data_IF_302682787041
#
_entry.id   IF_302682787041
#
_cell.length_a   1.000
_cell.length_b   1.000
_cell.length_c   1.000
_cell.angle_alpha   90.00
_cell.angle_beta   90.00
_cell.angle_gamma   90.00
#
_symmetry.space_group_name_H-M   'P 1'
#
loop_
_entity.id
_entity.type
_entity.pdbx_description
1 polymer ?
#
# COMPACT_ATOMS: atom_id res chain seq x y z
N UNK A 1 21.18 -43.91 34.36
CA UNK A 1 20.74 -43.96 33.26
C UNK A 1 20.87 -42.39 32.36
N UNK A 2 21.71 -42.37 31.72
CA UNK A 2 22.15 -41.59 30.72
C UNK A 2 21.96 -41.82 29.21
N UNK A 3 20.72 -40.88 28.36
CA UNK A 3 20.15 -41.02 26.75
C UNK A 3 21.30 -40.25 26.56
N UNK A 4 22.35 -40.72 25.42
CA UNK A 4 22.86 -40.33 24.47
C UNK A 4 22.51 -40.32 23.37
N UNK A 5 22.18 -39.44 22.47
CA UNK A 5 21.90 -39.20 21.52
C UNK A 5 22.79 -38.75 20.33
N UNK A 6 22.88 -39.29 18.92
CA UNK A 6 24.58 -39.70 18.25
C UNK A 6 24.33 -38.14 17.56
N UNK A 7 25.58 -37.44 17.07
CA UNK A 7 26.09 -37.00 16.02
C UNK A 7 25.71 -37.64 15.03
N UNK A 8 25.02 -36.87 13.96
CA UNK A 8 24.95 -37.02 12.22
C UNK A 8 26.00 -36.43 11.34
N UNK A 9 26.64 -36.97 10.84
CA UNK A 9 28.08 -36.51 10.24
C UNK A 9 27.63 -35.76 8.66
N UNK A 10 28.28 -34.64 8.60
CA UNK A 10 28.45 -34.03 7.45
C UNK A 10 28.34 -34.35 6.38
N UNK A 11 26.91 -34.15 5.22
CA UNK A 11 27.23 -34.42 3.76
C UNK A 11 27.56 -33.10 2.98
N UNK A 12 28.46 -32.69 2.32
CA UNK A 12 28.52 -31.64 1.25
C UNK A 12 27.81 -31.84 -0.09
N UNK A 13 27.13 -30.70 0.04
CA UNK A 13 26.10 -31.32 -1.41
C UNK A 13 27.37 -29.85 -2.06
N UNK A 14 28.15 -30.71 -3.26
CA UNK A 14 28.24 -30.12 -4.41
C UNK A 14 27.51 -29.58 -5.01
N UNK A 15 27.11 -28.27 -5.33
CA UNK A 15 26.38 -27.21 -6.14
C UNK A 15 26.80 -27.60 -8.00
N UNK A 16 26.26 -27.98 -8.69
CA UNK A 16 26.75 -27.75 -10.45
C UNK A 16 26.61 -26.81 -10.72
N UNK A 17 28.31 -26.16 -10.88
CA UNK A 17 28.43 -25.69 -12.19
C UNK A 17 27.36 -24.68 -13.15
N UNK A 18 27.30 -23.49 -13.01
CA UNK A 18 26.44 -22.58 -13.66
C UNK A 18 27.57 -22.10 -15.04
N UNK A 19 26.34 -22.31 -15.78
CA UNK A 19 26.90 -22.02 -17.68
C UNK A 19 27.10 -19.71 -17.74
N UNK A 20 28.62 -19.44 -17.81
CA UNK A 20 28.60 -18.24 -17.98
C UNK A 20 28.02 -16.99 -19.07
N UNK A 21 27.39 -17.72 -19.65
CA UNK A 21 26.87 -16.64 -20.70
C UNK A 21 25.48 -16.69 -21.28
N UNK A 22 24.75 -15.96 -20.61
CA UNK A 22 23.32 -15.36 -20.29
C UNK A 22 23.45 -14.04 -19.89
N UNK A 23 23.29 -13.69 -21.20
CA UNK A 23 22.88 -11.79 -21.33
C UNK A 23 21.87 -11.79 -20.61
N UNK A 24 22.05 -10.68 -19.90
CA UNK A 24 20.45 -9.99 -19.43
C UNK A 24 19.65 -8.88 -20.18
N UNK A 25 18.25 -9.39 -21.05
CA UNK A 25 17.82 -9.02 -21.41
C UNK A 25 16.46 -8.85 -20.58
N UNK A 26 16.08 -7.59 -20.33
CA UNK A 26 15.19 -6.60 -19.37
C UNK A 26 14.01 -7.51 -19.59
N UNK A 27 13.47 -8.01 -18.78
CA UNK A 27 12.17 -8.88 -18.32
C UNK A 27 11.06 -7.86 -18.63
N UNK A 28 10.62 -7.36 -19.71
CA UNK A 28 9.31 -6.70 -19.93
C UNK A 28 8.50 -8.11 -21.51
N UNK A 29 8.32 -9.01 -21.27
CA UNK A 29 8.02 -9.57 -22.67
C UNK A 29 6.82 -9.18 -23.04
N UNK A 30 6.58 -8.60 -23.90
CA UNK A 30 5.76 -7.75 -24.82
C UNK A 30 4.06 -8.81 -25.10
N UNK A 31 4.49 -10.22 -25.11
CA UNK A 31 4.07 -11.49 -25.06
C UNK A 31 2.70 -11.63 -24.34
N UNK A 32 2.80 -11.13 -23.03
CA UNK A 32 1.72 -11.62 -22.13
C UNK A 32 0.36 -10.98 -22.45
N UNK A 33 -0.38 -12.28 -22.98
CA UNK A 33 -2.05 -11.31 -23.68
C UNK A 33 -2.95 -12.27 -22.27
N UNK A 34 -2.59 -11.96 -21.17
CA UNK A 34 -3.70 -12.29 -20.05
C UNK A 34 -5.25 -11.91 -21.00
N UNK A 35 -6.06 -12.64 -20.73
CA UNK A 35 -7.37 -12.26 -21.61
C UNK A 35 -7.80 -11.12 -19.76
N UNK A 36 -8.46 -10.24 -20.74
CA UNK A 36 -9.28 -9.07 -19.61
C UNK A 36 -10.38 -10.18 -18.69
N UNK A 37 -10.44 -10.13 -17.53
CA UNK A 37 -11.37 -10.60 -16.47
C UNK A 37 -12.46 -10.14 -17.42
N UNK A 38 -13.53 -10.66 -17.52
CA UNK A 38 -15.15 -10.14 -17.84
C UNK A 38 -15.26 -9.54 -16.74
N UNK A 39 -15.93 -8.20 -17.05
CA UNK A 39 -16.56 -7.04 -16.70
C UNK A 39 -17.65 -7.63 -16.68
N UNK A 40 -17.86 -8.34 -15.11
CA UNK A 40 -18.77 -8.84 -14.14
C UNK A 40 -19.16 -7.01 -13.67
N UNK A 41 -20.97 -6.04 -14.00
CA UNK A 41 -21.34 -5.21 -14.09
C UNK A 41 -20.89 -4.56 -12.83
N UNK A 42 -19.70 -4.44 -11.88
CA UNK A 42 -19.35 -4.06 -10.67
C UNK A 42 -19.01 -2.45 -10.67
N UNK A 43 -19.89 -1.30 -10.38
CA UNK A 43 -19.23 -0.57 -10.42
C UNK A 43 -18.24 -0.08 -9.51
N UNK A 44 -17.50 0.65 -10.31
CA UNK A 44 -16.40 0.86 -9.60
C UNK A 44 -15.98 2.55 -9.10
N UNK A 45 -15.77 2.21 -7.51
CA UNK A 45 -15.88 3.73 -7.23
C UNK A 45 -14.77 4.47 -8.18
N UNK A 46 -15.25 5.60 -8.70
CA UNK A 46 -14.00 6.33 -9.10
C UNK A 46 -13.07 6.73 -8.39
N UNK A 47 -11.77 7.08 -9.07
CA UNK A 47 -10.37 7.05 -7.97
C UNK A 47 -10.93 8.90 -7.43
N UNK A 48 -10.56 9.11 -6.60
CA UNK A 48 -10.68 10.62 -5.54
C UNK A 48 -9.91 11.42 -6.82
N UNK A 49 -10.76 12.32 -7.36
CA UNK A 49 -9.91 13.83 -8.54
C UNK A 49 -9.60 14.79 -7.79
N UNK A 50 -8.31 15.38 -7.99
CA UNK A 50 -8.46 16.17 -7.12
C UNK A 50 -7.30 17.41 -8.41
N UNK A 51 -7.74 18.53 -8.92
CA UNK A 51 -6.94 19.18 -10.24
C UNK A 51 -5.30 19.55 -9.40
N UNK A 52 -5.46 20.00 -8.10
CA UNK A 52 -4.22 20.34 -7.36
C UNK A 52 -3.43 19.24 -6.93
N UNK A 53 -3.52 17.73 -7.04
CA UNK A 53 -2.70 17.26 -7.03
C UNK A 53 -1.72 17.14 -8.79
N UNK A 54 -0.25 16.58 -7.45
CA UNK A 54 0.77 16.90 -9.05
C UNK A 54 1.19 16.50 -10.25
N UNK A 55 1.15 16.92 -11.14
CA UNK A 55 1.22 16.04 -12.24
C UNK A 55 2.66 15.67 -12.78
N UNK A 56 2.87 14.48 -12.92
CA UNK A 56 4.08 14.07 -13.86
C UNK A 56 4.04 14.05 -15.17
N UNK A 57 4.99 15.39 -15.55
CA UNK A 57 5.74 14.30 -16.91
C UNK A 57 6.57 13.56 -17.09
N UNK A 58 7.54 13.04 -15.89
CA UNK A 58 8.64 12.74 -16.33
C UNK A 58 8.71 11.25 -15.45
N UNK A 59 9.07 10.30 -16.04
CA UNK A 59 8.86 9.14 -15.29
C UNK A 59 10.13 7.84 -15.58
N UNK A 60 10.12 7.38 -14.90
CA UNK A 60 11.62 6.17 -15.32
C UNK A 60 11.13 4.70 -14.32
N UNK A 61 11.51 3.82 -15.37
CA UNK A 61 11.24 2.26 -14.31
C UNK A 61 12.86 2.59 -12.90
N UNK A 62 12.61 1.86 -12.04
CA UNK A 62 13.10 1.58 -10.81
C UNK A 62 13.99 0.47 -11.19
N UNK A 63 14.36 0.01 -11.94
CA UNK A 63 15.24 -1.21 -12.29
C UNK A 63 16.09 -1.49 -11.14
N UNK A 64 16.65 -0.58 -10.26
CA UNK A 64 17.01 -0.65 -8.89
C UNK A 64 16.62 -1.63 -8.05
N UNK A 65 15.22 -1.67 -7.77
CA UNK A 65 14.08 -2.34 -7.32
C UNK A 65 14.04 -3.39 -7.43
N UNK A 66 14.98 -4.48 -7.19
CA UNK A 66 15.06 -5.61 -7.30
C UNK A 66 15.75 -6.77 -6.49
N UNK A 67 15.58 -8.46 -6.73
CA UNK A 67 15.56 -8.35 -5.74
C UNK A 67 17.08 -8.80 -4.96
N UNK A 68 18.16 -9.11 -6.14
CA UNK A 68 19.43 -9.19 -6.27
C UNK A 68 19.95 -7.50 -5.36
N UNK A 69 19.28 -6.20 -5.47
CA UNK A 69 19.92 -5.54 -5.03
C UNK A 69 19.09 -5.20 -3.42
N UNK A 70 18.13 -5.82 -3.41
CA UNK A 70 17.29 -5.91 -1.96
C UNK A 70 18.63 -6.65 -0.88
N UNK A 71 19.05 -7.82 -1.59
CA UNK A 71 19.64 -8.77 -1.13
C UNK A 71 21.07 -7.88 -0.64
N UNK A 72 21.69 -6.91 -1.24
CA UNK A 72 23.32 -6.45 -1.41
C UNK A 72 22.71 -5.09 -0.16
N UNK A 73 21.48 -4.49 -0.06
CA UNK A 73 21.25 -3.09 -0.08
C UNK A 73 21.48 -3.59 2.31
N UNK A 74 21.09 -5.01 2.44
CA UNK A 74 21.02 -5.51 3.85
C UNK A 74 22.03 -5.71 4.13
N UNK A 75 22.92 -6.77 3.09
CA UNK A 75 24.39 -7.40 3.57
C UNK A 75 24.06 -8.47 3.92
N UNK A 76 25.00 -9.09 4.84
CA UNK A 76 25.04 -10.02 5.62
C UNK A 76 24.05 -10.11 6.88
N UNK A 77 23.66 -8.67 6.91
CA UNK A 77 22.68 -8.73 8.24
C UNK A 77 21.21 -9.62 8.19
N UNK A 78 20.75 -9.07 6.85
CA UNK A 78 19.53 -10.02 6.15
C UNK A 78 19.85 -11.17 6.46
N UNK A 79 20.99 -11.63 5.71
CA UNK A 79 21.03 -13.25 6.19
C UNK A 79 21.34 -14.24 7.86
N UNK A 80 21.94 -13.02 8.68
CA UNK A 80 22.26 -13.17 9.74
C UNK A 80 21.00 -13.21 10.68
N UNK A 81 20.35 -12.04 10.55
CA UNK A 81 18.58 -12.37 10.54
C UNK A 81 17.65 -13.67 10.34
N UNK A 82 17.77 -13.52 9.63
CA UNK A 82 17.02 -14.81 8.64
C UNK A 82 17.58 -16.22 9.30
N UNK A 83 18.96 -16.16 9.20
CA UNK A 83 19.18 -17.59 10.16
C UNK A 83 18.94 -17.67 11.75
N UNK A 84 18.25 -16.62 11.78
CA UNK A 84 17.73 -16.99 13.44
C UNK A 84 16.43 -17.95 13.21
N UNK A 85 16.18 -19.06 14.85
CA UNK A 85 15.16 -19.19 15.07
C UNK A 85 13.81 -18.53 15.25
N UNK A 86 13.06 -18.05 14.21
CA UNK A 86 11.80 -17.63 14.31
C UNK A 86 10.70 -18.01 15.02
N UNK A 87 10.03 -17.85 16.34
CA UNK A 87 8.37 -18.55 15.96
C UNK A 87 7.10 -18.04 15.15
N UNK A 88 7.58 -18.23 14.10
CA UNK A 88 6.69 -17.39 12.75
C UNK A 88 5.40 -17.83 12.91
N UNK A 89 4.41 -17.25 12.71
CA UNK A 89 2.46 -17.21 12.50
C UNK A 89 2.67 -18.38 11.32
N UNK A 90 1.46 -18.88 11.08
CA UNK A 90 1.41 -19.27 9.80
C UNK A 90 0.13 -18.31 9.53
N UNK A 91 0.54 -17.70 8.48
CA UNK A 91 -0.55 -16.64 8.06
C UNK A 91 -1.04 -17.79 6.69
N UNK A 92 -0.55 -18.65 6.59
CA UNK A 92 -1.22 -19.66 4.90
C UNK A 92 -2.66 -19.68 4.82
N UNK A 93 -2.91 -20.01 6.28
CA UNK A 93 -4.45 -20.29 6.93
C UNK A 93 -5.45 -19.05 6.69
N UNK A 94 -6.17 -19.04 5.36
CA UNK A 94 -6.47 -17.82 4.96
C UNK A 94 -8.28 -18.40 4.67
N UNK A 95 -9.18 -18.14 4.92
CA UNK A 95 -10.53 -18.55 4.91
C UNK A 95 -10.91 -18.63 3.31
N UNK A 96 -11.60 -19.58 3.01
CA UNK A 96 -12.32 -19.48 1.47
C UNK A 96 -12.75 -18.14 0.79
N UNK A 97 -13.31 -18.28 2.16
CA UNK A 97 -14.55 -16.69 1.25
C UNK A 97 -13.55 -15.15 1.24
N UNK A 98 -12.49 -14.99 1.98
CA UNK A 98 -11.34 -13.94 1.15
C UNK A 98 -10.95 -14.26 0.11
N UNK A 99 -10.71 -15.21 -0.77
CA UNK A 99 -10.26 -15.67 -1.95
C UNK A 99 -11.45 -14.91 -2.94
N UNK A 100 -12.44 -14.88 -2.64
CA UNK A 100 -13.43 -14.21 -3.42
C UNK A 100 -13.55 -12.38 -3.78
N UNK A 101 -12.39 -12.01 -4.24
CA UNK A 101 -12.26 -10.14 -4.70
C UNK A 101 -13.12 -10.05 -5.97
N UNK A 102 -14.42 -9.44 -4.69
CA UNK A 102 -15.66 -8.41 -5.76
C UNK A 102 -15.18 -7.25 -6.03
N UNK A 103 -14.65 -6.20 -5.10
CA UNK A 103 -14.66 -5.40 -5.66
C UNK A 103 -13.30 -4.66 -4.73
N UNK A 104 -12.77 -3.58 -4.50
CA UNK A 104 -11.89 -3.21 -3.47
C UNK A 104 -12.11 -3.16 -2.07
N UNK A 105 -13.15 -3.59 -1.43
CA UNK A 105 -13.06 -3.74 -0.06
C UNK A 105 -12.57 -5.12 0.32
N UNK A 106 -13.33 -5.67 -0.57
CA UNK A 106 -13.49 -7.52 -0.48
C UNK A 106 -11.98 -8.03 -0.55
N UNK A 107 -10.72 -7.05 -1.73
CA UNK A 107 -9.78 -6.96 -2.16
C UNK A 107 -8.63 -6.70 -0.60
N UNK A 108 -8.80 -4.91 -0.23
CA UNK A 108 -8.29 -4.87 0.92
C UNK A 108 -8.73 -5.71 2.52
N UNK A 109 -9.69 -6.01 2.37
CA UNK A 109 -9.63 -7.05 3.41
C UNK A 109 -8.78 -8.94 3.53
N UNK A 110 -8.77 -9.18 2.13
CA UNK A 110 -7.89 -9.55 1.96
C UNK A 110 -6.07 -9.31 2.28
N UNK A 111 -5.82 -7.98 1.80
CA UNK A 111 -4.62 -7.48 1.76
C UNK A 111 -4.33 -7.53 3.68
N UNK A 112 -4.96 -7.35 4.14
CA UNK A 112 -5.28 -7.10 5.62
C UNK A 112 -4.72 -8.32 6.35
N UNK A 113 -5.11 -9.61 6.11
CA UNK A 113 -5.39 -10.75 6.57
C UNK A 113 -4.50 -11.72 6.34
N UNK A 114 -3.90 -11.11 4.97
CA UNK A 114 -2.61 -11.74 4.26
C UNK A 114 -1.21 -10.81 4.72
N UNK A 115 -1.00 -9.69 4.10
CA UNK A 115 -0.18 -9.03 3.60
C UNK A 115 0.47 -8.29 4.78
N UNK A 116 -0.77 -7.92 5.20
CA UNK A 116 -0.27 -6.84 6.38
C UNK A 116 0.25 -7.74 8.22
N UNK A 117 -0.59 -9.01 7.66
CA UNK A 117 -0.26 -9.57 9.12
C UNK A 117 1.61 -10.48 8.77
N UNK A 118 1.88 -10.90 7.44
CA UNK A 118 2.99 -11.36 7.03
C UNK A 118 3.97 -10.09 7.38
N UNK A 119 3.72 -9.22 7.10
CA UNK A 119 4.39 -7.97 6.58
C UNK A 119 4.53 -7.36 8.38
N UNK A 120 3.56 -7.15 8.74
CA UNK A 120 3.81 -6.62 10.45
C UNK A 120 4.54 -7.36 11.20
N UNK A 121 4.31 -9.15 10.88
CA UNK A 121 5.82 -9.97 11.62
C UNK A 121 6.69 -9.64 11.30
N UNK A 122 7.19 -9.78 10.33
CA UNK A 122 8.41 -9.12 9.64
C UNK A 122 9.30 -8.61 9.65
N UNK A 123 8.52 -6.99 10.34
CA UNK A 123 8.78 -5.94 10.96
C UNK A 123 9.10 -5.93 12.54
N UNK A 124 8.25 -6.34 12.85
CA UNK A 124 8.16 -7.02 14.81
C UNK A 124 9.43 -7.14 15.21
N UNK A 125 9.80 -8.64 13.78
CA UNK A 125 11.12 -9.05 13.92
C UNK A 125 12.87 -8.93 13.72
N UNK A 126 12.61 -7.63 12.77
CA UNK A 126 13.61 -7.20 11.54
C UNK A 126 13.90 -5.66 11.92
N UNK A 127 13.22 -5.11 12.18
CA UNK A 127 13.02 -3.27 12.51
C UNK A 127 13.86 -2.93 13.21
N UNK A 128 13.94 -3.54 14.68
CA UNK A 128 14.47 -2.88 15.46
C UNK A 128 16.29 -3.38 15.65
N UNK A 129 16.34 -4.48 14.97
CA UNK A 129 17.67 -5.32 14.07
C UNK A 129 18.46 -3.87 13.40
N UNK A 130 17.65 -4.35 12.44
CA UNK A 130 18.31 -3.86 10.90
C UNK A 130 18.34 -2.08 11.44
N UNK A 131 17.24 -1.26 12.16
CA UNK A 131 17.00 0.05 12.15
C UNK A 131 17.57 0.97 13.13
N UNK A 132 17.46 -0.12 14.55
CA UNK A 132 17.25 0.37 15.68
C UNK A 132 15.87 1.29 16.59
N UNK A 133 14.64 1.01 15.41
CA UNK A 133 13.42 1.33 15.91
C UNK A 133 12.40 0.57 15.10
N UNK A 134 11.25 0.79 15.63
CA UNK A 134 10.33 0.29 15.60
C UNK A 134 9.17 1.00 13.78
N UNK A 135 9.26 -0.25 13.23
CA UNK A 135 8.33 0.17 12.28
C UNK A 135 7.15 -0.58 11.77
N UNK A 136 6.13 -0.20 11.55
CA UNK A 136 4.49 -0.72 11.49
C UNK A 136 3.79 -0.45 10.82
N UNK A 137 3.44 -1.54 9.73
CA UNK A 137 2.12 -1.08 8.50
C UNK A 137 0.88 -0.94 9.17
N UNK A 138 -0.07 0.20 8.57
CA UNK A 138 -1.36 0.25 9.80
C UNK A 138 -1.83 0.47 8.24
N UNK A 139 -3.28 0.93 8.62
CA UNK A 139 -4.46 1.15 7.54
C UNK A 139 -5.41 2.64 8.48
N UNK A 140 -6.12 3.10 7.27
CA UNK A 140 -7.61 3.87 7.07
C UNK A 140 -6.84 4.88 8.25
N UNK A 141 -7.67 5.03 9.01
CA UNK A 141 -7.52 6.31 10.17
C UNK A 141 -5.92 6.17 10.79
N UNK A 142 -5.45 5.50 11.19
CA UNK A 142 -4.24 5.59 11.44
C UNK A 142 -3.05 5.44 10.16
N UNK A 143 -3.20 5.24 9.25
CA UNK A 143 -2.09 5.85 7.68
C UNK A 143 -2.31 7.62 7.36
N UNK A 144 -3.45 8.26 8.34
CA UNK A 144 -2.93 10.03 8.13
C UNK A 144 -2.17 10.29 8.34
N UNK A 145 -1.47 11.85 7.54
CA UNK A 145 -0.51 12.49 7.14
C UNK A 145 -0.74 13.42 8.24
N UNK A 146 -0.14 13.69 9.40
CA UNK A 146 -0.34 14.14 10.66
C UNK A 146 -0.55 15.84 10.46
N UNK A 147 0.26 16.23 9.22
CA UNK A 147 -0.06 18.03 9.10
C UNK A 147 -1.24 18.09 8.04
N UNK A 148 -1.70 17.08 7.14
CA UNK A 148 -2.61 17.55 6.25
C UNK A 148 -3.87 16.49 6.81
N UNK A 149 -4.76 16.62 7.60
CA UNK A 149 -6.04 15.70 8.07
C UNK A 149 -6.89 15.62 6.96
N UNK A 150 -7.05 15.94 5.64
CA UNK A 150 -7.80 15.96 4.68
C UNK A 150 -7.06 14.59 3.67
N UNK A 151 -5.83 14.04 3.81
CA UNK A 151 -5.09 13.09 3.41
C UNK A 151 -5.70 11.78 4.45
N UNK A 152 -6.27 11.08 3.54
CA UNK A 152 -6.75 9.87 4.10
C UNK A 152 -5.88 8.73 3.33
N UNK A 153 -4.61 7.93 3.13
CA UNK A 153 -3.95 7.13 2.18
C UNK A 153 -4.60 5.79 2.99
N UNK A 154 -5.04 4.73 2.17
CA UNK A 154 -5.57 3.89 2.72
C UNK A 154 -4.74 2.71 3.40
N UNK A 155 -3.46 2.99 3.04
CA UNK A 155 -1.96 2.48 3.94
C UNK A 155 -1.37 3.09 4.29
N UNK A 156 0.10 3.32 5.44
CA UNK A 156 0.72 3.89 5.87
C UNK A 156 1.74 3.43 6.55
N UNK A 157 3.14 3.37 6.23
CA UNK A 157 4.05 3.00 7.46
C UNK A 157 4.18 3.79 8.52
N UNK A 158 4.24 3.55 9.88
CA UNK A 158 4.97 4.68 11.15
C UNK A 158 6.17 3.78 11.40
N UNK A 159 6.58 5.02 11.73
CA UNK A 159 8.20 4.87 12.65
C UNK A 159 8.14 5.43 14.42
N UNK A 160 8.74 4.67 14.99
CA UNK A 160 8.49 5.33 16.75
C UNK A 160 9.13 6.71 16.47
N UNK A 161 10.48 6.33 16.15
CA UNK A 161 11.92 7.48 15.54
C UNK A 161 10.96 8.70 15.08
N UNK A 162 9.99 9.00 14.66
CA UNK A 162 9.44 10.07 13.67
C UNK A 162 7.83 10.37 14.28
N UNK A 163 7.75 10.03 15.19
CA UNK A 163 7.03 10.17 16.38
C UNK A 163 5.42 9.78 16.17
N UNK A 164 5.67 8.87 15.24
CA UNK A 164 4.38 8.10 14.73
C UNK A 164 4.09 8.47 13.69
N UNK A 165 4.53 9.19 12.93
CA UNK A 165 3.96 9.96 11.44
C UNK A 165 3.77 8.86 10.87
N UNK A 166 2.86 8.78 9.55
CA UNK A 166 2.89 8.32 7.97
C UNK A 166 4.39 8.37 7.68
N UNK A 167 5.18 7.80 7.13
CA UNK A 167 6.34 7.56 6.64
C UNK A 167 6.80 7.17 5.25
N UNK A 168 5.22 6.34 4.81
CA UNK A 168 5.12 5.82 3.61
C UNK A 168 3.32 5.35 3.46
N UNK A 169 3.08 6.21 2.54
CA UNK A 169 1.80 6.40 1.89
C UNK A 169 1.30 5.14 1.14
N UNK A 170 0.31 4.47 1.39
CA UNK A 170 -0.29 3.87 -0.08
C UNK A 170 -1.65 3.00 0.03
N UNK A 171 -1.89 2.55 -1.35
CA UNK A 171 -3.32 3.29 -1.97
C UNK A 171 -3.88 1.72 -1.88
N UNK A 172 -5.12 1.51 -2.15
CA UNK A 172 -5.54 0.01 -2.55
C UNK A 172 -6.10 0.48 -3.74
N UNK A 173 -6.32 0.07 -4.96
CA UNK A 173 -6.87 0.37 -6.38
C UNK A 173 -7.53 -1.05 -7.27
N UNK A 174 -8.81 -1.08 -7.50
CA UNK A 174 -8.64 -2.45 -8.81
C UNK A 174 -7.77 -2.24 -9.46
N UNK A 175 -7.67 -3.23 -10.41
CA UNK A 175 -7.07 -3.66 -11.30
C UNK A 175 -7.41 -2.53 -12.79
N UNK A 176 -8.66 -2.73 -12.68
CA UNK A 176 -9.84 -2.08 -13.78
C UNK A 176 -9.54 -0.61 -13.54
N UNK A 177 -9.32 -0.48 -12.52
CA UNK A 177 -9.14 1.12 -12.40
C UNK A 177 -7.16 1.93 -13.05
N UNK A 178 -6.40 0.50 -12.20
CA UNK A 178 -4.86 1.17 -12.27
C UNK A 178 -4.53 -0.33 -12.44
N UNK A 179 -4.03 -0.29 -13.76
CA UNK A 179 -2.51 -1.49 -13.87
C UNK A 179 -1.15 -0.90 -14.62
N UNK A 180 -0.35 -2.04 -14.42
CA UNK A 180 0.91 -1.14 -15.08
C UNK A 180 0.88 -1.34 -16.64
N UNK A 181 0.48 -2.50 -17.51
CA UNK A 181 0.18 -2.47 -18.31
C UNK A 181 -0.36 -0.91 -19.20
N UNK A 182 -1.48 -0.28 -18.48
CA UNK A 182 -1.91 1.06 -18.97
C UNK A 182 -1.04 1.84 -18.92
N UNK A 183 -0.31 1.86 -17.72
CA UNK A 183 0.78 2.93 -17.31
C UNK A 183 2.03 2.90 -18.42
N UNK A 184 2.35 1.35 -19.07
CA UNK A 184 3.48 1.32 -19.70
C UNK A 184 3.10 1.67 -20.92
N UNK A 185 1.76 1.81 -21.28
CA UNK A 185 1.11 1.79 -23.12
C UNK A 185 1.30 3.08 -22.88
N UNK A 186 1.17 4.17 -22.07
CA UNK A 186 1.44 5.71 -22.15
C UNK A 186 1.99 6.25 -21.83
N UNK A 187 3.92 5.43 -21.42
CA UNK A 187 4.79 6.13 -20.42
C UNK A 187 5.79 6.15 -22.37
N UNK A 188 5.80 7.44 -22.93
CA UNK A 188 7.02 6.95 -23.60
C UNK A 188 8.69 6.66 -23.44
N UNK A 189 9.30 6.22 -24.60
CA UNK A 189 10.63 6.16 -24.75
C UNK A 189 11.47 6.89 -23.95
N UNK A 190 11.69 8.25 -23.70
CA UNK A 190 12.28 8.75 -23.17
C UNK A 190 11.98 8.95 -21.49
N UNK A 191 10.60 8.85 -20.99
CA UNK A 191 9.99 8.68 -20.15
C UNK A 191 9.66 10.03 -19.85
N UNK A 192 8.21 10.28 -21.01
CA UNK A 192 7.42 11.19 -21.20
C UNK A 192 6.20 10.46 -20.95
N UNK A 193 5.21 11.56 -20.51
CA UNK A 193 3.62 10.68 -20.77
C UNK A 193 2.93 11.63 -21.56
N UNK A 194 2.56 11.17 -22.26
CA UNK A 194 1.79 11.95 -23.57
C UNK A 194 0.80 12.58 -23.39
N UNK A 195 -0.13 12.62 -22.03
CA UNK A 195 -1.24 12.50 -22.01
C UNK A 195 -1.52 12.43 -20.39
N UNK A 196 -1.09 13.57 -19.28
CA UNK A 196 -0.41 13.52 -17.77
C UNK A 196 -1.74 13.97 -16.95
N UNK A 197 -3.29 14.24 -17.95
CA UNK A 197 -4.22 14.81 -17.05
C UNK A 197 -5.66 13.23 -17.81
N UNK A 198 -4.55 12.28 -17.85
CA UNK A 198 -5.50 10.91 -18.43
C UNK A 198 -6.16 10.38 -16.97
N UNK A 199 -7.43 10.08 -16.87
CA UNK A 199 -7.44 9.43 -16.07
C UNK A 199 -7.10 8.05 -15.15
N UNK A 200 -6.33 7.03 -16.00
CA UNK A 200 -6.18 6.36 -15.51
C UNK A 200 -4.41 6.94 -14.29
N UNK A 201 -4.19 8.15 -14.12
CA UNK A 201 -2.94 8.25 -13.43
C UNK A 201 -3.68 9.15 -12.27
N UNK A 202 -5.03 8.99 -11.91
CA UNK A 202 -5.52 9.82 -10.70
C UNK A 202 -4.79 8.92 -9.51
N UNK A 203 -4.72 7.70 -9.58
CA UNK A 203 -4.17 6.73 -8.17
C UNK A 203 -2.74 7.42 -8.23
N UNK A 204 -2.17 7.55 -9.27
CA UNK A 204 -0.45 7.83 -8.97
C UNK A 204 -0.48 9.09 -8.43
N UNK A 205 -1.47 10.41 -9.22
CA UNK A 205 -1.53 11.70 -8.68
C UNK A 205 -1.63 11.87 -7.43
N UNK A 206 -2.78 10.96 -7.17
CA UNK A 206 -3.20 10.84 -5.29
C UNK A 206 -1.90 10.47 -4.36
N UNK A 207 -1.41 9.54 -4.85
CA UNK A 207 0.06 8.89 -3.82
C UNK A 207 1.05 10.36 -3.94
N UNK A 208 1.05 10.46 -4.64
CA UNK A 208 2.13 11.51 -5.27
C UNK A 208 1.95 12.53 -4.30
N UNK A 209 0.49 13.11 -3.97
CA UNK A 209 0.32 14.31 -3.41
C UNK A 209 0.13 13.87 -1.83
N UNK A 210 -0.06 12.47 -1.18
CA UNK A 210 0.76 12.43 0.02
C UNK A 210 2.26 12.57 -0.02
N UNK A 211 2.51 11.89 -1.33
CA UNK A 211 4.25 11.73 -0.65
C UNK A 211 4.88 13.46 -0.73
N UNK A 212 4.61 14.77 -1.43
CA UNK A 212 4.80 15.89 -1.74
C UNK A 212 4.57 16.21 -0.65
N UNK A 213 3.26 16.34 0.27
CA UNK A 213 2.74 16.70 1.53
C UNK A 213 3.31 16.59 2.60
N UNK A 214 3.56 15.22 2.01
CA UNK A 214 3.78 14.51 3.77
C UNK A 214 5.55 14.20 4.25
N UNK A 215 6.18 14.65 2.99
CA UNK A 215 7.76 14.74 2.73
C UNK A 215 7.80 13.40 2.76
N UNK A 216 7.43 12.86 2.22
CA UNK A 216 7.77 11.24 1.83
C UNK A 216 8.33 10.97 0.33
N UNK A 217 9.02 10.20 0.50
CA UNK A 217 10.15 9.72 -0.20
C UNK A 217 9.46 8.42 -1.63
N UNK A 218 9.03 7.63 -0.81
CA UNK A 218 8.27 6.34 -1.26
C UNK A 218 7.15 6.56 -0.76
N UNK A 219 6.21 5.73 -1.89
CA UNK A 219 4.54 5.10 -1.72
C UNK A 219 4.48 3.99 -2.63
N UNK A 220 3.26 3.73 -2.66
CA UNK A 220 3.39 2.31 -3.25
C UNK A 220 1.51 2.39 -3.18
N UNK A 221 0.81 1.52 -4.35
CA UNK A 221 0.01 1.39 -5.17
C UNK A 221 -0.34 -0.54 -5.27
N UNK A 222 -1.28 -1.04 -4.31
CA UNK A 222 -1.79 -2.36 -4.56
C UNK A 222 -2.75 -2.90 -5.00
N UNK A 223 -2.81 -3.38 -5.79
CA UNK A 223 -3.68 -4.15 -6.72
C UNK A 223 -4.14 -5.52 -6.95
N UNK A 224 -5.35 -5.90 -7.24
CA UNK A 224 -5.29 -7.20 -7.27
C UNK A 224 -4.53 -8.39 -8.14
N UNK A 225 -3.63 -7.38 -8.99
CA UNK A 225 -2.57 -8.28 -9.78
C UNK A 225 -1.22 -7.95 -10.06
N UNK A 226 -1.26 -6.82 -8.89
CA UNK A 226 0.51 -6.59 -9.01
C UNK A 226 0.67 -5.53 -8.12
N UNK A 227 2.04 -5.39 -7.18
CA UNK A 227 1.97 -4.04 -6.14
C UNK A 227 3.07 -3.04 -7.47
N UNK A 228 2.67 -1.75 -7.00
CA UNK A 228 3.58 -1.15 -7.92
C UNK A 228 4.13 -0.16 -6.97
N UNK A 229 5.13 -0.16 -6.48
CA UNK A 229 6.18 1.03 -5.84
C UNK A 229 6.55 2.12 -6.27
N UNK A 230 6.77 3.09 -5.83
CA UNK A 230 7.44 4.12 -6.34
C UNK A 230 8.34 4.98 -5.76
N UNK A 231 9.23 5.48 -5.99
CA UNK A 231 10.41 6.59 -5.53
C UNK A 231 10.09 8.07 -5.66
N UNK A 232 9.73 8.68 -5.20
CA UNK A 232 9.40 10.24 -5.53
C UNK A 232 10.66 11.28 -5.56
N UNK A 233 11.23 12.32 -6.16
CA UNK A 233 12.28 12.74 -6.33
C UNK A 233 12.10 14.41 -7.47
N UNK A 234 13.35 14.74 -7.59
CA UNK A 234 13.51 15.80 -8.54
C UNK A 234 14.81 15.63 -9.37
N UNK A 235 14.96 15.78 -10.68
CA UNK A 235 15.63 15.70 -11.60
C UNK A 235 16.73 17.30 -11.95
N UNK A 236 16.54 18.35 -10.92
CA UNK A 236 16.99 19.82 -10.61
C UNK A 236 18.35 19.13 -10.27
N UNK A 237 19.20 19.84 -10.47
CA UNK A 237 20.72 20.08 -9.34
C UNK A 237 20.32 20.56 -8.13
N UNK A 238 21.11 19.92 -7.02
CA UNK A 238 20.60 20.75 -5.69
C UNK A 238 21.25 22.41 -5.63
N UNK A 239 19.83 22.76 -4.99
CA UNK A 239 20.17 23.93 -4.58
C UNK A 239 20.54 24.37 -2.87
N UNK A 240 21.82 24.92 -2.68
CA UNK A 240 22.47 24.62 -1.60
C UNK A 240 21.17 25.69 -0.54
N UNK A 241 20.97 26.57 -0.70
CA UNK A 241 20.07 27.78 -0.57
C UNK A 241 18.79 27.58 -0.18
N UNK A 242 18.03 26.49 -0.87
CA UNK A 242 16.77 26.12 -1.04
C UNK A 242 16.16 25.20 0.25
N UNK A 243 14.72 25.95 0.69
CA UNK A 243 14.67 25.07 2.10
C UNK A 243 14.05 23.83 1.85
N UNK A 244 13.57 22.86 2.56
CA UNK A 244 12.92 21.59 2.68
C UNK A 244 11.49 22.39 1.97
N UNK A 245 10.80 23.69 2.50
CA UNK A 245 9.65 23.77 1.81
C UNK A 245 9.77 24.11 0.46
N UNK A 246 10.72 24.73 -0.27
CA UNK A 246 11.20 25.08 -1.85
C UNK A 246 11.04 23.86 -2.24
N UNK A 247 12.00 22.74 -1.20
CA UNK A 247 12.42 21.24 -2.42
C UNK A 247 10.93 21.12 -2.84
N UNK A 248 9.97 20.96 -1.39
CA UNK A 248 8.66 20.74 -1.68
C UNK A 248 8.10 21.07 -2.86
N UNK A 249 8.02 22.22 -2.82
CA UNK A 249 7.04 23.24 -4.32
C UNK A 249 7.52 22.64 -5.29
N UNK A 250 9.17 22.66 -5.92
CA UNK A 250 10.00 22.04 -6.55
C UNK A 250 9.53 20.85 -6.85
N UNK A 251 9.42 20.05 -6.41
CA UNK A 251 8.52 18.54 -6.89
C UNK A 251 7.40 18.45 -6.89
N UNK A 252 6.45 18.94 -6.26
CA UNK A 252 5.18 19.51 -6.76
C UNK A 252 4.65 20.02 -7.76
N UNK A 253 5.69 21.27 -8.61
CA UNK A 253 5.26 21.30 -9.72
C UNK A 253 5.95 20.32 -10.73
N UNK A 254 6.80 19.63 -10.67
CA UNK A 254 7.39 18.43 -11.35
C UNK A 254 8.36 17.23 -11.03
N UNK A 255 7.48 16.55 -10.34
CA UNK A 255 7.68 15.66 -9.35
C UNK A 255 8.78 14.67 -10.35
N UNK A 256 9.84 13.66 -10.05
CA UNK A 256 10.42 12.59 -10.87
C UNK A 256 10.07 11.61 -10.27
N UNK A 257 9.44 10.72 -10.89
CA UNK A 257 8.84 9.39 -10.17
C UNK A 257 9.23 7.61 -11.22
N UNK A 258 10.21 7.24 -10.33
CA UNK A 258 11.03 6.14 -10.65
C UNK A 258 9.55 4.86 -10.03
N UNK A 259 9.52 3.87 -10.69
CA UNK A 259 8.73 3.02 -10.28
C UNK A 259 8.62 2.02 -10.56
N UNK A 260 8.26 0.31 -10.04
CA UNK A 260 8.54 -0.22 -10.52
C UNK A 260 7.22 -1.83 -10.13
N UNK A 261 6.61 -2.54 -10.56
CA UNK A 261 6.05 -3.59 -10.48
C UNK A 261 6.68 -4.70 -10.33
N UNK A 262 5.33 -5.16 -9.12
CA UNK A 262 5.93 -6.48 -8.57
C UNK A 262 4.23 -7.10 -8.79
N UNK A 263 4.17 -8.55 -9.40
CA UNK A 263 3.07 -8.76 -10.26
C UNK A 263 2.99 -10.28 -8.59
N UNK A 264 1.89 -10.88 -8.68
CA UNK A 264 1.17 -11.77 -7.32
C UNK A 264 1.69 -12.74 -8.24
N UNK A 265 1.45 -13.02 -9.61
CA UNK A 265 2.06 -14.54 -9.96
C UNK A 265 3.16 -14.48 -10.62
N UNK A 266 4.59 -15.26 -10.17
CA UNK A 266 5.56 -15.60 -10.53
C UNK A 266 5.74 -16.65 -10.69
N UNK A 267 6.34 -17.13 -12.68
CA UNK A 267 6.35 -18.56 -13.27
C UNK A 267 7.61 -18.97 -12.32
N UNK A 268 7.08 -19.43 -10.88
CA UNK A 268 7.62 -20.91 -10.54
C UNK A 268 9.18 -20.56 -10.39
N UNK A 269 9.85 -19.16 -10.38
CA UNK A 269 11.01 -18.76 -10.30
C UNK A 269 11.33 -18.40 -8.91
N UNK A 270 12.05 -19.19 -8.39
CA UNK A 270 12.42 -18.97 -6.72
C UNK A 270 13.43 -17.88 -6.59
N UNK A 271 13.25 -16.93 -7.44
CA UNK A 271 14.63 -16.11 -7.04
C UNK A 271 13.80 -14.85 -7.65
N UNK A 272 12.51 -14.53 -7.52
CA UNK A 272 12.04 -13.21 -7.54
C UNK A 272 11.54 -12.29 -6.63
N UNK A 273 11.31 -11.08 -6.43
CA UNK A 273 10.90 -10.54 -5.36
C UNK A 273 9.42 -10.39 -5.11
N UNK A 274 8.83 -10.47 -4.06
CA UNK A 274 7.59 -10.90 -4.00
C UNK A 274 6.68 -9.74 -3.32
N UNK A 275 5.79 -9.76 -3.56
CA UNK A 275 4.58 -8.21 -3.05
C UNK A 275 5.13 -8.23 -1.15
N UNK A 276 5.11 -9.36 -0.48
CA UNK A 276 5.31 -8.99 0.67
C UNK A 276 7.13 -8.36 0.98
N UNK A 277 7.54 -8.90 0.75
CA UNK A 277 9.02 -8.82 0.40
C UNK A 277 9.23 -7.38 0.13
N UNK A 278 8.99 -7.28 -1.09
CA UNK A 278 8.89 -5.78 -1.13
C UNK A 278 7.89 -4.62 -0.75
N UNK A 279 7.04 -4.66 0.07
CA UNK A 279 6.36 -4.25 0.91
C UNK A 279 7.17 -4.13 2.19
N UNK A 280 7.72 -5.11 2.82
CA UNK A 280 8.85 -4.96 3.90
C UNK A 280 9.94 -4.34 3.52
N UNK A 281 10.80 -4.57 2.23
CA UNK A 281 11.64 -3.50 2.03
C UNK A 281 11.42 -2.12 1.83
N UNK A 282 10.15 -1.82 1.61
CA UNK A 282 9.46 -0.09 1.19
C UNK A 282 9.50 0.21 2.51
N UNK A 283 8.85 -0.28 3.99
CA UNK A 283 8.96 -0.01 4.81
C UNK A 283 10.46 0.59 5.37
N UNK A 284 11.22 -0.07 5.68
CA UNK A 284 12.77 -0.40 5.87
C UNK A 284 13.30 1.53 5.28
N UNK A 285 13.39 1.17 4.10
CA UNK A 285 13.78 2.46 2.97
C UNK A 285 12.93 3.44 3.41
N UNK A 286 11.68 3.34 3.95
CA UNK A 286 11.13 4.93 4.44
C UNK A 286 11.52 5.72 5.60
N UNK A 287 11.67 4.21 6.82
CA UNK A 287 12.09 4.55 8.20
C UNK A 287 13.41 4.92 8.14
N UNK A 288 14.57 4.77 6.84
CA UNK A 288 15.52 4.67 7.09
C UNK A 288 16.25 6.02 6.37
N UNK A 289 16.16 6.44 5.36
CA UNK A 289 16.22 7.54 4.62
C UNK A 289 15.01 7.64 3.67
N UNK A 290 13.45 7.59 4.02
CA UNK A 290 12.18 8.14 3.71
C UNK A 290 11.42 9.54 2.98
N UNK A 291 12.89 10.42 3.57
CA UNK A 291 12.18 12.20 3.24
C UNK A 291 12.81 12.41 2.03
N UNK A 292 11.90 13.14 1.53
CA UNK A 292 12.42 13.98 0.31
C UNK A 292 13.53 14.97 0.05
N UNK A 293 14.75 14.48 -0.70
CA UNK A 293 15.98 15.11 -0.77
C UNK A 293 16.39 15.52 -2.21
N UNK A 294 17.33 16.35 -2.45
CA UNK A 294 17.91 16.96 -3.41
C UNK A 294 18.12 15.34 -4.71
N UNK A 295 19.32 14.93 -3.64
CA UNK A 295 19.67 13.98 -4.68
C UNK A 295 19.44 12.60 -3.45
N UNK A 296 20.00 11.45 -4.10
CA UNK A 296 19.39 10.72 -3.92
C UNK A 296 20.45 9.12 -4.31
N UNK A 297 21.06 8.50 -3.52
CA UNK A 297 22.28 7.86 -3.81
C UNK A 297 20.91 6.11 -4.51
N UNK A 298 21.92 5.31 -5.64
CA UNK A 298 21.27 4.47 -5.73
C UNK A 298 21.02 3.71 -4.66
N UNK A 299 19.97 2.82 -5.07
CA UNK A 299 19.54 1.21 -3.97
C UNK A 299 20.80 0.47 -3.82
N UNK A 300 22.09 0.49 -4.63
CA UNK A 300 23.07 0.08 -4.00
C UNK A 300 24.05 0.81 -3.51
N UNK A 301 23.77 1.69 -3.83
CA UNK A 301 24.93 2.48 -2.99
C UNK A 301 23.76 3.07 -1.25
N UNK A 302 23.06 2.85 -1.19
CA UNK A 302 22.04 2.85 0.06
C UNK A 302 23.20 1.97 0.89
N UNK A 303 22.91 2.46 2.16
CA UNK A 303 22.97 1.92 3.81
C UNK A 303 22.26 2.00 4.66
N UNK A 304 21.93 1.23 4.92
CA UNK A 304 21.13 1.50 6.69
C UNK A 304 21.31 2.28 7.73
N UNK A 305 21.50 3.44 7.91
CA UNK A 305 21.81 4.26 8.97
C UNK A 305 21.48 3.43 10.30
N UNK A 306 22.82 3.04 10.89
CA UNK A 306 22.09 2.36 12.56
C UNK A 306 22.11 2.84 13.36
N UNK A 307 22.38 4.15 13.47
CA UNK A 307 22.46 5.14 14.80
C UNK A 307 20.80 6.23 14.03
N UNK A 308 19.73 5.71 15.09
CA UNK A 308 18.74 6.44 14.65
C UNK A 308 18.65 8.24 14.73
N UNK A 309 20.10 9.06 15.42
CA UNK A 309 20.58 10.41 15.21
C UNK A 309 20.77 10.77 14.09
N UNK A 310 21.35 9.61 12.85
CA UNK A 310 21.63 9.76 11.60
C UNK A 310 20.14 9.45 10.73
N UNK A 311 19.45 9.49 11.15
CA UNK A 311 18.53 9.34 10.70
C UNK A 311 17.55 10.49 9.85
N UNK A 312 17.16 11.27 9.09
CA UNK A 312 16.50 12.41 8.66
C UNK A 312 15.30 12.47 9.64
N UNK A 313 16.00 13.69 10.48
CA UNK A 313 14.59 13.95 11.60
C UNK A 313 13.33 14.76 10.71
N UNK A 314 11.94 14.42 10.93
CA UNK A 314 11.00 15.66 10.39
C UNK A 314 11.34 17.12 11.26
N UNK A 315 12.10 17.75 10.48
CA UNK A 315 11.85 19.39 11.29
C UNK A 315 10.88 19.96 11.35
N UNK A 316 9.67 19.68 11.76
CA UNK A 316 8.66 20.66 12.21
C UNK A 316 8.85 21.86 12.35
N UNK A 317 8.45 22.94 11.34
CA UNK A 317 8.72 24.62 11.13
C UNK A 317 6.66 24.71 12.28
N UNK A 318 7.85 24.58 13.53
CA UNK A 318 6.53 24.92 14.55
C UNK A 318 5.59 25.93 14.48
N UNK A 319 6.25 27.34 13.20
CA UNK A 319 5.36 28.04 12.79
C UNK A 319 3.89 28.19 12.27
N UNK A 320 4.22 26.57 12.10
CA UNK A 320 2.74 26.77 11.14
C UNK A 320 1.71 25.74 11.49
N UNK A 321 2.02 25.94 12.79
CA UNK A 321 0.81 25.39 13.64
C UNK A 321 -0.70 26.13 13.95
N UNK A 322 -1.57 26.11 13.21
CA UNK A 322 -2.65 26.75 13.56
C UNK A 322 -3.04 26.83 14.92
N UNK A 323 -3.38 28.55 15.69
CA UNK A 323 -3.44 28.66 17.01
C UNK A 323 -4.09 27.56 17.52
N UNK A 324 -4.03 26.91 18.21
CA UNK A 324 -4.45 26.15 19.10
C UNK A 324 -5.73 27.15 19.55
N UNK A 325 -6.86 26.72 19.03
CA UNK A 325 -8.56 27.33 19.48
C UNK A 325 -8.05 27.35 21.10
N UNK A 326 -8.35 28.82 21.16
CA UNK A 326 -8.28 28.81 23.00
C UNK A 326 -8.89 28.26 23.03
N UNK A 327 -9.60 27.64 24.42
CA UNK A 327 -10.66 27.17 25.00
C UNK A 327 -10.93 28.87 25.24
N UNK A 328 -12.33 29.01 24.82
CA UNK A 328 -13.16 30.39 24.93
C UNK A 328 -13.09 30.32 26.30
N UNK A 329 -12.73 30.88 26.70
CA UNK A 329 -12.64 31.70 28.63
C UNK A 329 -14.10 31.74 28.51
N UNK A 330 -15.00 31.13 29.50
CA UNK A 330 -15.72 30.96 30.06
C UNK A 330 -16.13 31.75 30.93
N UNK A 331 -17.05 33.56 30.07
CA UNK A 331 -17.65 34.38 30.55
C UNK A 331 -18.51 34.19 31.89
N UNK A 332 -17.94 34.30 32.79
CA UNK A 332 -18.97 34.00 33.95
C UNK A 332 -20.12 35.09 33.54
N UNK A 333 -21.13 34.63 33.60
CA UNK A 333 -22.16 35.55 33.26
C UNK A 333 -23.06 35.50 34.66
N UNK A 334 -22.72 36.44 35.60
CA UNK A 334 -23.32 37.20 36.94
C UNK A 334 -25.03 36.59 37.20
N UNK A 335 -25.47 36.13 37.76
CA UNK A 335 -26.86 36.54 38.31
C UNK A 335 -27.42 37.72 38.67
N UNK A 336 -28.10 38.24 37.56
CA UNK A 336 -29.19 39.62 38.65
C UNK A 336 -30.06 39.03 39.55
N UNK A 337 -30.20 39.39 40.27
CA UNK A 337 -31.00 38.88 41.75
C UNK A 337 -32.42 40.26 41.44
N UNK A 338 -33.42 39.66 41.15
CA UNK A 338 -34.50 40.45 40.74
C UNK A 338 -35.77 39.39 41.43
N UNK A 339 -35.80 39.60 42.21
CA UNK A 339 -37.13 38.79 43.42
C UNK A 339 -37.92 39.29 43.43
N UNK A 340 -39.10 39.16 42.61
CA UNK A 340 -40.99 38.82 42.22
C UNK A 340 -41.12 37.57 42.61
N UNK A 341 -42.09 37.88 43.81
CA UNK A 341 -43.10 36.91 44.27
C UNK A 341 -44.20 36.26 43.68
N UNK A 342 -44.52 35.24 42.85
CA UNK A 342 -46.11 35.15 43.14
C UNK A 342 -46.56 33.63 43.08
N UNK A 343 -47.22 33.33 44.01
CA UNK A 343 -47.13 31.33 43.94
C UNK A 343 -48.38 30.89 42.90
N UNK A 344 -48.30 29.95 42.69
CA UNK A 344 -49.25 28.89 42.50
C UNK A 344 -48.27 27.30 41.86
N UNK A 345 -48.97 26.48 43.01
CA UNK A 345 -48.82 25.00 42.70
C UNK A 345 -48.90 24.33 41.54
N UNK A 346 -48.09 23.10 41.16
CA UNK A 346 -48.63 22.29 41.29
C UNK A 346 -47.02 20.96 40.73
N UNK A 347 -46.92 19.79 41.37
CA UNK A 347 -46.60 18.91 40.74
C UNK A 347 -45.42 18.66 39.05
N UNK A 348 -44.40 17.99 38.92
CA UNK A 348 -44.06 16.63 38.88
C UNK A 348 -43.12 16.38 39.02
N UNK A 349 -42.44 15.26 39.76
CA UNK A 349 -41.64 14.10 39.44
C UNK A 349 -40.32 14.02 38.73
N UNK A 350 -39.31 13.98 39.61
CA UNK A 350 -37.79 13.35 39.10
C UNK A 350 -37.76 12.19 38.24
N UNK A 351 -37.20 12.01 37.50
CA UNK A 351 -36.42 10.63 36.89
C UNK A 351 -34.87 10.86 36.70
N UNK A 352 -34.08 10.62 37.29
CA UNK A 352 -32.57 10.22 37.42
C UNK A 352 -32.26 8.87 36.88
N UNK A 353 -31.71 8.69 36.39
CA UNK A 353 -31.23 7.30 35.54
C UNK A 353 -29.75 7.28 35.62
N UNK A 354 -29.33 7.14 36.27
CA UNK A 354 -27.55 6.28 36.96
C UNK A 354 -27.66 5.03 36.13
N UNK A 355 -26.63 5.01 35.15
CA UNK A 355 -26.24 3.49 34.75
C UNK A 355 -24.94 3.11 35.46
N UNK A 356 -26.07 1.73 36.25
CA UNK A 356 -24.49 0.79 36.54
C UNK A 356 -24.24 -0.34 35.62
N UNK A 357 -23.04 -0.79 35.33
CA UNK A 357 -22.81 -2.08 34.54
C UNK A 357 -23.07 -2.94 35.35
N UNK A 358 -23.08 -3.96 34.13
CA UNK A 358 -23.12 -5.55 34.73
C UNK A 358 -22.00 -5.92 34.79
N UNK A 359 -20.99 -6.77 35.82
CA UNK A 359 -20.52 -7.96 35.13
C UNK A 359 -20.42 -8.64 35.13
N UNK A 360 -19.72 -9.57 34.26
CA UNK A 360 -20.02 -10.85 33.46
C UNK A 360 -19.89 -12.20 34.39
N UNK A 361 -20.60 -12.56 34.80
CA UNK A 361 -20.20 -13.92 35.83
C UNK A 361 -20.05 -15.07 34.49
N UNK A 362 -19.23 -15.66 35.06
CA UNK A 362 -18.44 -17.01 33.89
C UNK A 362 -19.39 -18.28 34.13
N UNK A 363 -20.29 -18.82 33.03
CA UNK A 363 -20.86 -20.09 33.13
C UNK A 363 -20.28 -21.05 31.99
N UNK A 364 -20.32 -22.21 32.42
CA UNK A 364 -19.85 -23.31 31.68
C UNK A 364 -20.95 -23.57 30.59
N UNK A 365 -20.00 -23.97 29.50
CA UNK A 365 -20.70 -24.72 28.12
C UNK A 365 -20.55 -26.08 28.20
N UNK A 366 -21.43 -26.87 27.97
CA UNK A 366 -21.25 -28.17 27.76
C UNK A 366 -20.67 -28.83 26.47
N UNK A 367 -19.85 -29.43 26.41
CA UNK A 367 -19.66 -30.35 25.19
C UNK A 367 -20.91 -31.27 24.33
N UNK A 368 -20.68 -30.97 23.11
CA UNK A 368 -21.57 -31.31 22.18
C UNK A 368 -20.49 -32.83 21.08
N UNK A 369 -20.62 -33.82 21.57
CA UNK A 369 -20.12 -35.03 21.02
C UNK A 369 -21.06 -34.94 19.38
N UNK A 370 -19.78 -34.30 18.50
CA UNK A 370 -20.48 -35.63 16.99
C UNK A 370 -19.32 -36.59 16.53
N UNK A 371 -20.44 -37.74 16.35
CA UNK A 371 -19.97 -38.90 15.74
C UNK A 371 -20.48 -38.77 14.48
N UNK A 372 -20.08 -39.37 13.02
CA UNK A 372 -20.14 -38.54 11.58
C UNK A 372 -20.88 -40.10 11.32
N UNK A 373 -21.41 -39.49 10.05
CA UNK A 373 -22.75 -40.37 8.83
C UNK A 373 -22.14 -40.24 7.67
N UNK A 374 -21.34 -41.41 7.41
CA UNK A 374 -21.85 -42.22 5.81
C UNK A 374 -22.10 -41.24 4.82
N UNK A 375 -21.50 -41.43 3.64
CA UNK A 375 -21.66 -41.88 2.30
C UNK A 375 -22.82 -41.97 1.94
N UNK A 376 -23.58 -41.26 0.64
CA UNK A 376 -24.34 -41.77 0.10
C UNK A 376 -23.82 -40.89 -1.36
N UNK A 377 -23.50 -41.74 -2.23
CA UNK A 377 -23.62 -41.61 -4.22
C UNK A 377 -25.30 -41.79 -4.81
N UNK A 378 -25.30 -41.00 -5.59
CA UNK A 378 -26.19 -41.42 -6.68
C UNK A 378 -25.99 -40.58 -7.81
N UNK A 379 -25.83 -41.25 -9.07
CA UNK A 379 -25.38 -40.92 -10.69
C UNK A 379 -26.75 -40.37 -11.30
N UNK A 380 -26.65 -39.26 -11.94
CA UNK A 380 -27.22 -39.15 -13.40
C UNK A 380 -29.02 -38.58 -13.14
N UNK A 381 -28.51 -37.50 -14.18
CA UNK A 381 -29.60 -37.21 -15.47
C UNK A 381 -29.54 -35.89 -16.00
N UNK A 382 -29.00 -35.91 -17.00
CA UNK A 382 -29.42 -35.77 -18.47
C UNK A 382 -30.38 -34.50 -18.64
N UNK A 383 -30.16 -33.17 -19.22
CA UNK A 383 -31.06 -32.77 -19.98
C UNK A 383 -30.13 -31.73 -21.43
N UNK A 384 -30.32 -32.29 -22.75
CA UNK A 384 -30.59 -31.49 -23.50
C UNK A 384 -31.44 -30.32 -23.41
N UNK A 385 -31.76 -29.03 -23.91
CA UNK A 385 -32.48 -28.53 -24.95
C UNK A 385 -31.65 -27.44 -25.72
N UNK A 386 -31.98 -27.55 -26.77
CA UNK A 386 -31.87 -26.93 -28.13
C UNK A 386 -32.63 -25.66 -27.91
N UNK A 387 -31.80 -24.73 -28.74
CA UNK A 387 -32.53 -23.49 -29.09
C UNK A 387 -32.35 -22.88 -30.53
N UNK A 388 -32.60 -22.97 -31.53
CA UNK A 388 -32.72 -22.55 -32.47
C UNK A 388 -32.74 -21.15 -32.87
N UNK A 389 -32.12 -20.20 -33.30
CA UNK A 389 -32.09 -19.20 -34.58
C UNK A 389 -32.96 -18.09 -33.97
N UNK A 390 -32.34 -16.97 -34.09
CA UNK A 390 -32.33 -16.22 -35.04
C UNK A 390 -31.20 -14.85 -36.07
N UNK A 391 -31.37 -15.22 -37.28
CA UNK A 391 -30.71 -14.28 -37.68
C UNK A 391 -31.65 -13.23 -38.03
N UNK A 392 -30.61 -12.11 -37.76
CA UNK A 392 -31.21 -10.69 -38.34
C UNK A 392 -29.87 -9.90 -39.18
N UNK A 393 -30.57 -10.23 -40.47
CA UNK A 393 -29.83 -9.06 -41.88
C UNK A 393 -29.85 -7.67 -41.16
N UNK A 394 -28.74 -7.05 -41.27
CA UNK A 394 -28.74 -5.46 -41.60
C UNK A 394 -27.47 -5.27 -42.47
N UNK A 395 -28.49 -4.75 -43.79
CA UNK A 395 -27.77 -4.01 -44.55
C UNK A 395 -27.49 -2.06 -44.27
N UNK A 396 -26.42 -2.15 -45.24
CA UNK A 396 -26.32 -0.28 -45.57
C UNK A 396 -25.43 0.43 -43.95
N UNK A 397 -24.51 1.54 -45.07
CA UNK A 397 -24.10 1.55 -46.25
C UNK A 397 -22.64 2.58 -45.91
N UNK A 398 -21.17 2.85 -47.12
CA UNK A 398 -20.58 3.15 -46.63
C UNK A 398 -20.48 4.71 -46.79
N UNK A 399 -19.95 5.54 -45.98
CA UNK A 399 -19.79 7.21 -46.13
C UNK A 399 -18.18 6.94 -45.97
N UNK A 400 -17.30 7.53 -46.39
CA UNK A 400 -17.53 8.74 -47.84
C UNK A 400 -15.78 10.06 -47.33
N UNK A 401 -15.02 9.46 -48.56
CA UNK A 401 -13.95 9.98 -48.47
C UNK A 401 -13.71 11.66 -48.52
N UNK A 402 -12.89 12.34 -47.56
CA UNK A 402 -12.58 13.39 -47.85
C UNK A 402 -11.18 14.02 -47.81
N UNK A 403 -10.66 14.04 -48.51
CA UNK A 403 -9.36 14.66 -48.72
C UNK A 403 -9.35 15.85 -48.39
N UNK A 404 -8.56 16.22 -47.74
CA UNK A 404 -7.97 18.49 -47.40
C UNK A 404 -6.36 18.01 -47.98
N UNK A 405 -6.57 18.53 -48.80
CA UNK A 405 -5.14 19.58 -49.23
C UNK A 405 -5.26 20.50 -48.55
N UNK A 406 -4.30 21.26 -48.05
CA UNK A 406 -4.17 22.84 -48.32
C UNK A 406 -2.46 22.96 -47.64
N UNK A 407 -2.24 23.36 -49.08
CA UNK A 407 -1.34 24.54 -48.91
C UNK A 407 -1.41 25.87 -48.00
N UNK A 408 -0.34 26.22 -47.58
CA UNK A 408 0.16 27.15 -47.56
C UNK A 408 1.93 27.05 -46.93
#
# INVERSE_FOLDING_TARGET
MSCRSPCGLLGSAVLPNTNPNLEVHPIYDKTYQGKPFPSDGLKSGGSTRNDKYPKTETWSVWEEFNLENVRKLFDERLSATLQRDFDLQDFSQIHPYFYRISDEDSFQSFVIKYNQSVVLEALDKTAHELLRQEVVMVRGGQAKVLFYPKWNPDWGGRSHSRGTTNILPGETKSSRVFNSRTLMDNIQEEGGVEEPETDYLWPVRQLLAYCVDGHMRYGYIITNEELMVVRVGTRKPRDVNASQKELRKIIARNPFVEWQFIPWKHDNKNDVLTVNLALWVLHLLAANNGLLDWEYASLKEERLLNEPSLQPQLHYDETSRTPALQPESQQSVQPTTSFEESQSHADSQQNSRTYSSPEYDSGDIPLISQQPASQRSSESNTSQKSHQGRKRSAQHNPIGSRKNLRRK
#
